data_IF_035995508120
#
_entry.id   IF_035995508120
#
_cell.length_a   1.000
_cell.length_b   1.000
_cell.length_c   1.000
_cell.angle_alpha   90.00
_cell.angle_beta   90.00
_cell.angle_gamma   90.00
#
_symmetry.space_group_name_H-M   'P 1'
#
loop_
_entity.id
_entity.type
_entity.pdbx_description
1 polymer ?
#
# COMPACT_ATOMS: atom_id res chain seq x y z
N UNK A 1 12.51 11.35 2.37
CA UNK A 1 12.62 11.63 0.52
C UNK A 1 11.73 12.94 0.42
N UNK A 2 12.26 14.17 0.25
CA UNK A 2 11.58 15.37 -0.28
C UNK A 2 11.47 15.64 -1.35
N UNK A 3 10.32 16.72 -1.85
CA UNK A 3 10.14 17.11 -2.84
C UNK A 3 9.61 18.65 -2.87
N UNK A 4 10.19 19.27 -3.79
CA UNK A 4 10.93 20.77 -3.92
C UNK A 4 9.40 21.08 -5.33
N UNK A 5 8.92 22.24 -5.05
CA UNK A 5 7.74 22.74 -5.44
C UNK A 5 8.19 24.11 -5.99
N UNK A 6 8.28 24.78 -6.76
CA UNK A 6 8.24 26.40 -7.75
C UNK A 6 6.86 26.63 -7.57
N UNK A 7 6.10 27.37 -6.58
CA UNK A 7 5.01 28.10 -7.00
C UNK A 7 5.51 29.38 -8.07
N UNK A 8 4.75 29.44 -9.23
CA UNK A 8 4.61 31.36 -9.67
C UNK A 8 3.31 31.75 -9.59
N UNK A 9 3.40 32.66 -9.07
CA UNK A 9 1.55 32.97 -8.71
C UNK A 9 1.13 33.84 -9.84
N UNK A 10 0.13 33.30 -11.17
CA UNK A 10 -0.44 34.07 -11.70
C UNK A 10 -2.11 34.48 -10.47
N UNK A 11 -1.92 36.02 -10.63
CA UNK A 11 -2.82 36.29 -9.41
C UNK A 11 -4.29 35.58 -8.96
N UNK A 12 -4.72 35.02 -7.95
CA UNK A 12 -5.56 34.19 -7.34
C UNK A 12 -5.88 34.54 -6.02
N UNK A 13 -7.27 35.39 -5.95
CA UNK A 13 -7.69 35.70 -4.32
C UNK A 13 -7.73 34.26 -3.32
N UNK A 14 -7.17 34.71 -2.47
CA UNK A 14 -6.93 33.60 -1.08
C UNK A 14 -7.87 33.22 -0.10
N UNK A 15 -8.94 32.62 0.17
CA UNK A 15 -9.57 32.44 0.94
C UNK A 15 -9.54 31.82 1.84
N UNK A 16 -10.19 32.08 3.49
CA UNK A 16 -9.73 31.28 4.40
C UNK A 16 -11.31 30.45 5.14
N UNK A 17 -10.73 29.14 5.32
CA UNK A 17 -11.65 28.14 6.40
C UNK A 17 -11.14 27.10 7.31
N UNK A 18 -11.51 27.07 8.27
CA UNK A 18 -11.21 26.25 9.47
C UNK A 18 -12.09 25.26 9.72
N UNK A 19 -11.59 23.91 9.55
CA UNK A 19 -12.77 22.40 10.15
C UNK A 19 -11.14 21.72 10.81
N UNK A 20 -12.39 20.93 12.17
CA UNK A 20 -11.95 20.43 13.09
C UNK A 20 -12.51 18.81 12.80
N UNK A 21 -11.49 18.07 12.57
CA UNK A 21 -12.16 16.62 12.61
C UNK A 21 -12.12 15.84 13.77
N UNK A 22 -13.39 15.05 14.19
CA UNK A 22 -13.11 14.31 14.97
C UNK A 22 -12.84 12.67 14.74
N UNK A 23 -11.86 11.98 15.31
CA UNK A 23 -11.02 10.70 15.58
C UNK A 23 -12.43 9.62 15.34
N UNK A 24 -12.44 8.42 14.55
CA UNK A 24 -13.62 7.54 14.69
C UNK A 24 -13.11 6.92 15.11
N UNK A 25 -14.27 6.32 15.83
CA UNK A 25 -13.63 4.75 16.96
C UNK A 25 -13.93 3.23 15.90
N UNK A 26 -12.72 2.72 15.89
CA UNK A 26 -12.49 1.41 14.87
C UNK A 26 -13.70 0.14 15.91
N UNK A 27 -14.29 0.35 14.28
CA UNK A 27 -15.55 -0.81 14.10
C UNK A 27 -14.86 -2.26 14.73
N UNK A 28 -15.57 -2.93 15.40
CA UNK A 28 -15.60 -4.31 15.63
C UNK A 28 -15.01 -5.12 14.88
N UNK A 29 -14.72 -6.19 14.54
CA UNK A 29 -14.25 -7.40 13.55
C UNK A 29 -15.03 -7.86 13.84
N UNK A 30 -15.76 -8.80 11.96
CA UNK A 30 -17.05 -9.55 12.08
C UNK A 30 -16.76 -10.59 12.25
N UNK A 31 -16.47 -11.31 13.32
CA UNK A 31 -16.17 -12.54 13.96
C UNK A 31 -16.95 -13.73 12.96
N UNK A 32 -18.30 -13.74 12.32
CA UNK A 32 -18.77 -14.70 11.94
C UNK A 32 -17.92 -14.50 10.72
N UNK A 33 -17.52 -13.86 9.95
CA UNK A 33 -16.54 -13.76 8.35
C UNK A 33 -15.19 -14.84 8.62
N UNK A 34 -14.67 -14.56 9.93
CA UNK A 34 -13.49 -14.95 10.14
C UNK A 34 -13.83 -16.71 10.22
N UNK A 35 -14.94 -17.03 11.34
CA UNK A 35 -14.82 -18.04 11.10
C UNK A 35 -15.20 -19.10 10.39
N UNK A 36 -16.20 -18.31 8.95
CA UNK A 36 -16.52 -18.95 7.70
C UNK A 36 -15.52 -19.42 7.19
N UNK A 37 -13.92 -17.98 7.41
CA UNK A 37 -12.97 -18.52 6.53
C UNK A 37 -12.17 -19.39 7.07
N UNK A 38 -11.80 -19.57 8.78
CA UNK A 38 -11.13 -20.41 9.31
C UNK A 38 -11.63 -21.79 8.77
N UNK A 39 -13.21 -22.38 8.67
CA UNK A 39 -13.19 -23.59 7.90
C UNK A 39 -13.00 -23.69 6.72
N UNK A 40 -12.83 -22.36 5.46
CA UNK A 40 -12.75 -23.24 4.33
C UNK A 40 -11.02 -23.46 4.42
N UNK A 41 -9.94 -22.45 4.88
CA UNK A 41 -8.98 -22.76 5.23
C UNK A 41 -7.94 -23.80 5.81
N UNK A 42 -8.94 -24.49 7.17
CA UNK A 42 -8.65 -25.82 7.85
C UNK A 42 -9.00 -26.88 6.54
N UNK A 43 -9.81 -26.94 6.04
CA UNK A 43 -10.05 -27.75 4.87
C UNK A 43 -9.54 -27.51 3.71
N UNK A 44 -8.70 -26.98 3.37
CA UNK A 44 -7.89 -26.38 2.29
C UNK A 44 -6.25 -26.54 2.78
N UNK A 45 -5.61 -26.77 4.03
CA UNK A 45 -4.92 -27.36 4.29
C UNK A 45 -4.96 -28.50 5.18
N UNK A 46 -5.96 -29.35 5.18
CA UNK A 46 -5.72 -30.58 5.63
C UNK A 46 -5.95 -31.51 4.58
N UNK A 47 -6.21 -31.13 2.81
CA UNK A 47 -5.67 -31.43 2.06
C UNK A 47 -4.21 -31.24 1.53
N UNK A 48 -3.65 -31.25 2.19
CA UNK A 48 -1.95 -30.72 1.76
C UNK A 48 -1.09 -31.56 2.60
N UNK A 49 -1.59 -31.84 4.30
CA UNK A 49 -1.17 -32.48 5.04
C UNK A 49 -1.56 -32.49 6.19
N UNK A 50 -1.19 -33.48 6.86
CA UNK A 50 -1.87 -33.63 8.41
C UNK A 50 -1.33 -33.24 9.46
N UNK A 51 -0.29 -32.70 8.93
CA UNK A 51 0.61 -31.77 10.57
C UNK A 51 -0.11 -31.38 11.51
N UNK A 52 -1.23 -30.45 10.82
CA UNK A 52 -1.95 -29.64 11.55
C UNK A 52 -3.17 -29.42 12.01
N UNK A 53 -3.36 -30.85 12.40
CA UNK A 53 -5.12 -31.01 12.85
C UNK A 53 -5.75 -29.82 13.21
N UNK A 54 -7.17 -29.18 12.51
CA UNK A 54 -7.85 -28.37 12.68
C UNK A 54 -7.64 -27.07 13.26
N UNK A 55 -6.39 -26.93 12.50
CA UNK A 55 -5.65 -25.50 12.21
C UNK A 55 -5.77 -24.95 10.89
N UNK A 56 -5.47 -23.00 10.65
CA UNK A 56 -4.54 -22.37 9.56
C UNK A 56 -3.21 -21.53 9.60
N UNK A 57 -2.78 -22.06 9.03
CA UNK A 57 -1.42 -20.70 8.81
C UNK A 57 -1.66 -19.57 8.36
N UNK A 58 -0.55 -18.86 9.17
CA UNK A 58 -0.59 -17.23 8.80
C UNK A 58 -0.02 -17.66 7.54
N UNK A 59 -0.61 -16.78 6.34
CA UNK A 59 -0.13 -17.02 5.36
C UNK A 59 1.84 -15.84 4.97
N UNK A 60 1.63 -15.41 5.71
CA UNK A 60 2.90 -13.94 6.17
C UNK A 60 3.93 -14.75 6.85
N UNK A 61 3.57 -15.78 7.87
CA UNK A 61 4.62 -16.23 8.71
C UNK A 61 4.35 -17.48 9.21
N UNK A 62 3.95 -18.39 8.68
CA UNK A 62 3.27 -19.78 8.25
C UNK A 62 3.39 -20.53 10.07
N UNK A 63 3.09 -19.06 11.04
CA UNK A 63 2.39 -20.12 12.21
C UNK A 63 1.28 -20.49 12.18
N UNK A 64 1.01 -21.69 13.36
CA UNK A 64 -0.60 -22.25 13.40
C UNK A 64 -1.28 -21.81 14.30
N UNK A 65 -2.67 -21.47 13.88
CA UNK A 65 -3.50 -20.93 14.87
C UNK A 65 -4.67 -22.25 14.61
N UNK A 66 -5.78 -22.03 15.92
CA UNK A 66 -7.06 -22.71 15.92
C UNK A 66 -7.53 -21.78 15.89
N UNK A 67 -9.43 -22.20 16.30
CA UNK A 67 -10.48 -21.25 15.98
C UNK A 67 -10.48 -20.50 17.02
N UNK A 68 -10.16 -20.85 18.14
CA UNK A 68 -10.16 -19.99 19.57
C UNK A 68 -9.41 -18.98 19.26
N UNK A 69 -8.29 -18.24 18.70
CA UNK A 69 -7.19 -17.62 17.96
C UNK A 69 -8.25 -16.00 17.55
N UNK A 70 -9.52 -16.51 17.23
CA UNK A 70 -10.26 -15.67 16.65
C UNK A 70 -11.18 -14.84 17.95
N UNK A 71 -11.55 -15.65 18.43
CA UNK A 71 -12.32 -15.08 19.90
C UNK A 71 -11.53 -14.85 21.16
N UNK A 72 -9.78 -15.09 20.86
CA UNK A 72 -9.46 -14.24 22.35
C UNK A 72 -9.25 -13.04 22.28
N UNK A 73 -9.37 -12.48 23.53
CA UNK A 73 -9.06 -10.73 24.31
C UNK A 73 -7.64 -10.32 24.27
N UNK A 74 -7.07 -9.92 23.46
CA UNK A 74 -7.40 -9.53 22.11
C UNK A 74 -7.13 -10.46 21.02
N UNK A 75 -7.90 -10.42 19.95
CA UNK A 75 -7.83 -11.66 18.71
C UNK A 75 -6.59 -11.78 18.27
N UNK A 76 -6.01 -13.03 18.26
CA UNK A 76 -4.70 -13.42 17.92
C UNK A 76 -4.47 -13.81 16.29
N UNK A 77 -5.74 -14.58 16.05
CA UNK A 77 -5.96 -14.40 14.08
C UNK A 77 -7.07 -13.11 13.80
N UNK A 78 -6.95 -13.13 12.52
CA UNK A 78 -7.80 -11.85 12.39
C UNK A 78 -8.25 -11.50 10.98
N UNK A 79 -9.06 -10.78 10.70
CA UNK A 79 -9.33 -10.40 9.01
C UNK A 79 -7.86 -9.52 8.52
N UNK A 80 -7.43 -10.48 7.34
CA UNK A 80 -6.54 -9.54 6.89
C UNK A 80 -6.97 -8.72 5.64
N UNK A 81 -6.43 -7.29 5.28
CA UNK A 81 -7.04 -6.79 3.65
C UNK A 81 -6.18 -7.18 2.80
N UNK A 82 -6.28 -7.84 1.70
CA UNK A 82 -5.74 -8.29 1.09
C UNK A 82 -4.95 -6.83 0.48
N UNK A 83 -6.08 -6.45 -0.24
CA UNK A 83 -5.89 -4.88 -0.42
C UNK A 83 -6.85 -3.93 0.74
N UNK A 84 -5.75 -3.06 1.09
CA UNK A 84 -6.01 -2.16 2.17
C UNK A 84 -7.32 -1.23 1.93
N UNK A 85 -8.30 -1.16 2.44
CA UNK A 85 -9.53 -0.65 3.01
C UNK A 85 -9.90 0.53 2.20
N UNK A 86 -8.49 1.23 2.64
CA UNK A 86 -8.33 2.72 2.01
C UNK A 86 -7.75 2.92 0.60
N UNK A 87 -7.67 1.50 -0.22
CA UNK A 87 -7.38 1.01 -1.33
C UNK A 87 -8.16 0.40 -2.22
N UNK A 88 -9.40 -0.07 -2.10
CA UNK A 88 -9.87 -1.18 -2.93
C UNK A 88 -10.90 -1.37 -2.06
N UNK A 89 -11.76 -2.30 -3.04
CA UNK A 89 -13.01 -3.56 -2.09
C UNK A 89 -12.54 -4.10 -1.15
N UNK A 90 -13.45 -4.75 -0.59
CA UNK A 90 -13.60 -5.45 0.93
C UNK A 90 -13.06 -6.67 0.34
N UNK A 91 -11.68 -7.19 0.00
CA UNK A 91 -11.02 -8.61 -0.22
C UNK A 91 -10.38 -9.03 1.05
N UNK A 92 -11.08 -10.55 1.14
CA UNK A 92 -10.23 -10.63 2.77
C UNK A 92 -9.40 -11.99 2.82
N UNK A 93 -9.04 -12.29 3.35
CA UNK A 93 -8.35 -13.81 4.15
C UNK A 93 -7.62 -13.64 5.66
N UNK A 94 -7.52 -14.88 6.27
CA UNK A 94 -6.97 -14.80 7.56
C UNK A 94 -5.17 -14.66 7.62
N UNK A 95 -4.66 -14.11 8.27
CA UNK A 95 -3.84 -13.92 9.17
C UNK A 95 -3.09 -13.62 10.90
N UNK A 96 -2.43 -14.13 11.57
CA UNK A 96 -2.03 -13.26 12.52
C UNK A 96 -2.21 -11.54 12.75
N UNK A 97 -2.91 -11.58 14.21
CA UNK A 97 -2.80 -9.65 14.57
C UNK A 97 -1.24 -9.24 14.08
N UNK A 98 -0.35 -9.95 14.47
CA UNK A 98 1.17 -9.59 14.36
C UNK A 98 1.22 -9.02 13.23
N UNK A 99 1.00 -9.78 11.93
CA UNK A 99 1.92 -9.57 10.87
C UNK A 99 0.53 -8.70 10.47
N UNK A 100 -0.69 -8.76 10.47
CA UNK A 100 -1.23 -7.87 10.10
C UNK A 100 -1.60 -6.44 10.32
N UNK A 101 -0.74 -5.85 11.71
CA UNK A 101 -0.57 -4.85 12.18
C UNK A 101 0.49 -4.61 12.30
N UNK A 102 1.54 -4.99 12.08
CA UNK A 102 3.12 -4.35 11.35
C UNK A 102 3.37 -4.17 9.87
N UNK A 103 2.53 -5.22 8.54
CA UNK A 103 2.68 -4.71 7.91
C UNK A 103 1.87 -3.83 7.11
N UNK A 104 0.45 -3.72 7.97
CA UNK A 104 -0.28 -2.32 7.55
C UNK A 104 -0.05 -0.85 7.90
N UNK A 105 1.16 -0.70 9.24
CA UNK A 105 1.77 0.01 9.25
C UNK A 105 2.89 0.47 9.07
N UNK A 106 3.79 -0.92 8.64
CA UNK A 106 5.16 -0.19 7.95
C UNK A 106 5.13 -0.68 6.55
N UNK A 107 4.11 -1.35 5.48
CA UNK A 107 4.38 -1.80 4.48
C UNK A 107 3.40 -1.08 3.98
N UNK A 108 2.12 -1.23 3.94
CA UNK A 108 0.81 -0.95 3.15
C UNK A 108 0.86 0.83 3.69
N UNK A 109 0.84 1.59 4.67
CA UNK A 109 1.08 3.01 4.83
C UNK A 109 2.02 3.64 3.91
N UNK A 110 2.94 3.24 3.51
CA UNK A 110 4.10 3.58 2.51
C UNK A 110 3.31 3.46 0.62
N UNK A 111 2.43 2.36 0.48
CA UNK A 111 1.69 2.47 -0.81
C UNK A 111 0.77 3.49 -0.89
N UNK A 112 0.02 3.56 0.33
CA UNK A 112 -1.28 4.48 0.39
C UNK A 112 -0.92 5.93 -0.08
N UNK A 113 0.27 6.17 1.01
CA UNK A 113 1.13 7.77 0.76
C UNK A 113 1.91 7.90 -0.95
N UNK A 114 2.15 6.43 -1.05
CA UNK A 114 2.87 6.92 -2.57
C UNK A 114 1.95 7.41 -3.43
N UNK A 115 0.55 6.74 -3.39
CA UNK A 115 -0.45 6.87 -4.40
C UNK A 115 -1.47 8.41 -4.31
N UNK A 116 -1.27 8.77 -2.84
CA UNK A 116 -1.98 9.96 -2.31
C UNK A 116 -0.96 11.04 -3.01
N UNK A 117 0.48 11.03 -2.63
CA UNK A 117 1.42 11.76 -3.39
C UNK A 117 1.29 11.84 -4.76
N UNK A 118 0.84 10.78 -5.78
CA UNK A 118 0.41 10.84 -7.22
C UNK A 118 -0.30 11.74 -7.48
N UNK A 119 -1.41 11.36 -6.61
CA UNK A 119 -2.70 12.40 -6.67
C UNK A 119 -2.81 13.61 -6.70
N UNK A 120 -1.86 14.31 -5.61
CA UNK A 120 -1.50 15.31 -5.35
C UNK A 120 -0.51 16.32 -6.22
N UNK A 121 0.35 15.81 -6.89
CA UNK A 121 1.41 15.80 -7.91
C UNK A 121 0.60 16.17 -9.16
N UNK A 122 -0.52 15.86 -9.47
CA UNK A 122 -1.11 15.99 -10.61
C UNK A 122 -2.61 16.96 -10.14
N UNK A 123 -2.38 17.20 -9.32
CA UNK A 123 -3.23 18.28 -8.90
C UNK A 123 -4.63 18.21 -8.39
N UNK A 124 -4.99 16.80 -8.09
CA UNK A 124 -5.86 15.52 -8.06
C UNK A 124 -6.67 15.32 -5.96
N UNK A 125 -5.34 15.49 -5.55
CA UNK A 125 -5.18 15.25 -4.17
C UNK A 125 -5.73 15.73 -3.29
N UNK A 126 -6.67 15.94 -2.64
CA UNK A 126 -7.25 16.43 -1.46
C UNK A 126 -7.02 16.66 -0.34
N UNK A 127 -5.95 15.48 -0.09
CA UNK A 127 -5.20 15.80 1.47
C UNK A 127 -4.22 16.50 1.88
N UNK A 128 -3.79 17.45 2.47
CA UNK A 128 -2.82 18.69 2.70
C UNK A 128 -1.72 17.56 3.11
N UNK A 129 -0.22 18.11 2.63
CA UNK A 129 1.11 17.26 2.86
C UNK A 129 1.99 18.15 4.15
N UNK A 130 2.61 17.23 5.08
CA UNK A 130 3.27 17.69 5.92
C UNK A 130 4.77 18.33 5.04
N UNK A 131 4.92 20.11 5.12
CA UNK A 131 6.41 20.72 4.78
C UNK A 131 6.39 21.88 5.63
N UNK A 132 7.56 22.30 5.03
CA UNK A 132 8.24 23.78 5.67
C UNK A 132 8.27 24.34 4.58
N UNK A 133 7.97 25.49 5.10
CA UNK A 133 8.41 27.12 4.11
C UNK A 133 9.23 27.82 4.76
N UNK A 134 10.19 28.28 4.03
CA UNK A 134 11.23 29.24 4.38
C UNK A 134 10.97 30.57 4.73
N UNK A 135 10.91 31.16 5.92
CA UNK A 135 10.49 32.29 6.10
C UNK A 135 11.89 33.26 6.54
N UNK A 136 11.97 33.98 6.10
CA UNK A 136 13.75 35.07 6.51
C UNK A 136 14.54 34.15 7.67
N UNK A 137 14.84 32.85 6.65
CA UNK A 137 15.78 31.38 7.20
C UNK A 137 15.06 30.64 7.90
N UNK A 138 14.07 30.88 8.59
CA UNK A 138 13.66 30.39 9.72
C UNK A 138 12.68 29.05 8.68
N UNK A 139 12.41 27.80 9.02
CA UNK A 139 11.98 26.85 8.83
C UNK A 139 10.46 26.43 9.46
N UNK A 140 9.30 27.11 8.99
CA UNK A 140 8.00 27.16 9.04
C UNK A 140 7.14 25.88 8.83
N UNK A 141 6.49 24.88 9.77
CA UNK A 141 5.80 23.73 9.45
C UNK A 141 4.40 24.45 9.06
N UNK A 142 3.94 23.73 7.99
CA UNK A 142 3.37 24.06 6.75
C UNK A 142 2.12 22.42 6.96
N UNK A 143 0.84 22.68 6.52
CA UNK A 143 -0.08 21.48 5.62
C UNK A 143 -0.39 22.49 4.56
N UNK A 144 0.06 21.95 3.01
CA UNK A 144 0.32 22.11 2.03
C UNK A 144 -0.52 21.21 1.17
N UNK A 145 -2.15 22.13 0.29
CA UNK A 145 -2.71 21.84 -0.43
C UNK A 145 -2.52 21.83 -1.71
N UNK A 146 -2.22 21.24 -2.70
CA UNK A 146 -1.76 21.41 -3.98
C UNK A 146 -2.65 21.61 -4.41
N UNK A 147 -3.77 20.76 -4.15
CA UNK A 147 -5.06 21.30 -5.56
C UNK A 147 -5.46 22.43 -4.72
N UNK A 148 -5.69 22.73 -3.78
CA UNK A 148 -6.33 24.70 -3.63
C UNK A 148 -4.66 25.51 -3.74
N UNK A 149 -3.82 25.19 -3.82
CA UNK A 149 -2.84 26.14 -3.50
C UNK A 149 -2.38 27.02 -2.63
N UNK A 150 -2.88 25.97 -1.33
CA UNK A 150 -3.11 26.54 -0.18
C UNK A 150 -2.18 25.83 0.65
N UNK A 151 -1.78 26.95 2.14
CA UNK A 151 -1.16 26.69 3.11
C UNK A 151 -1.51 26.91 4.12
N UNK A 152 -1.12 26.05 5.31
CA UNK A 152 -1.72 26.39 6.56
C UNK A 152 -0.47 26.52 7.54
N UNK A 153 0.13 27.33 8.42
CA UNK A 153 0.81 27.23 9.51
C UNK A 153 0.33 26.38 10.87
N UNK A 154 1.44 25.30 11.07
CA UNK A 154 1.65 24.54 12.22
C UNK A 154 2.02 25.28 13.52
N UNK A 155 0.81 25.25 14.77
CA UNK A 155 1.79 25.41 16.10
C UNK A 155 2.62 26.49 15.89
N UNK A 156 2.61 27.50 15.06
CA UNK A 156 3.41 28.96 15.34
C UNK A 156 3.00 29.78 16.24
N UNK A 157 3.82 30.12 17.25
CA UNK A 157 3.75 31.55 17.88
C UNK A 157 3.40 32.48 17.06
N UNK A 158 2.59 33.71 17.72
CA UNK A 158 1.86 35.12 17.43
C UNK A 158 3.09 36.34 16.53
N UNK A 159 4.34 35.69 17.02
CA UNK A 159 5.63 36.17 16.51
C UNK A 159 6.15 36.10 15.13
N UNK A 160 5.55 34.74 14.99
CA UNK A 160 6.23 33.64 13.52
C UNK A 160 4.97 33.79 12.66
N UNK A 161 3.85 33.91 13.03
CA UNK A 161 2.80 34.01 12.43
C UNK A 161 2.80 35.64 11.30
N UNK A 162 2.81 36.71 12.30
CA UNK A 162 3.51 37.91 11.86
C UNK A 162 4.43 38.17 10.85
N UNK A 163 5.58 37.42 11.05
CA UNK A 163 6.95 37.34 9.85
C UNK A 163 6.37 36.82 9.09
N UNK A 164 5.64 36.23 8.50
CA UNK A 164 5.04 35.05 7.77
C UNK A 164 3.96 35.95 7.00
N UNK A 165 3.19 36.97 7.49
CA UNK A 165 2.49 37.89 7.29
C UNK A 165 2.98 38.73 6.48
N UNK A 166 4.30 39.29 7.06
CA UNK A 166 5.01 40.12 6.43
C UNK A 166 5.98 40.27 5.42
N UNK A 167 6.42 38.66 4.95
CA UNK A 167 7.04 38.19 3.89
C UNK A 167 5.60 37.90 2.86
N UNK A 168 4.45 37.69 3.32
CA UNK A 168 3.76 37.87 2.13
C UNK A 168 2.41 39.00 2.13
N UNK A 169 3.33 40.04 2.67
CA UNK A 169 2.13 41.21 3.00
C UNK A 169 2.77 42.01 1.45
N UNK A 170 3.94 41.73 0.81
CA UNK A 170 4.30 42.76 -0.31
C UNK A 170 3.19 42.27 -1.51
N UNK A 171 2.99 43.40 -2.22
CA UNK A 171 2.07 43.17 -3.18
C UNK A 171 2.43 41.88 -4.38
N UNK A 172 3.57 41.83 -3.98
CA UNK A 172 4.41 40.88 -5.17
C UNK A 172 4.71 39.96 -4.75
N UNK A 173 4.72 38.28 -4.71
CA UNK A 173 5.83 37.18 -4.35
C UNK A 173 6.21 36.66 -5.48
N UNK A 174 7.35 36.44 -6.40
CA UNK A 174 7.82 35.66 -7.95
C UNK A 174 8.02 34.63 -7.26
N UNK A 175 8.00 34.04 -6.64
CA UNK A 175 8.03 32.49 -5.94
C UNK A 175 8.13 31.94 -4.43
N UNK A 176 7.49 30.92 -4.31
CA UNK A 176 7.44 30.35 -2.92
C UNK A 176 8.27 28.95 -3.30
N UNK A 177 9.03 28.92 -2.40
CA UNK A 177 9.67 27.07 -2.83
C UNK A 177 8.92 26.37 -1.31
N UNK A 178 8.34 25.58 -1.69
CA UNK A 178 7.87 24.47 -0.50
C UNK A 178 8.77 23.16 -0.60
N UNK A 179 8.88 23.00 0.65
CA UNK A 179 9.73 21.87 0.96
C UNK A 179 8.76 20.62 1.15
N UNK A 180 8.42 19.60 0.97
CA UNK A 180 6.84 18.64 1.63
C UNK A 180 7.89 17.52 1.85
N UNK A 181 7.64 16.80 3.08
CA UNK A 181 8.02 15.38 2.98
C UNK A 181 6.76 14.34 2.82
N UNK A 182 7.23 13.91 1.67
CA UNK A 182 6.52 12.31 0.55
C UNK A 182 5.37 11.69 1.82
N UNK A 183 6.10 11.41 3.16
CA UNK A 183 5.50 10.34 3.97
C UNK A 183 5.96 8.82 3.64
N UNK A 184 6.88 8.37 2.40
CA UNK A 184 6.54 7.24 2.04
C UNK A 184 8.40 6.76 1.46
N UNK A 185 8.96 5.44 1.58
CA UNK A 185 9.51 4.77 1.59
C UNK A 185 9.22 3.91 0.09
N UNK A 186 9.71 4.03 -1.08
CA UNK A 186 9.42 3.49 -2.37
C UNK A 186 9.46 1.86 -2.25
N UNK A 187 10.74 1.46 -1.71
CA UNK A 187 10.57 0.01 -1.50
C UNK A 187 10.31 -0.90 -0.64
N UNK A 188 9.19 0.16 -0.19
CA UNK A 188 8.35 -0.66 1.14
C UNK A 188 6.93 -0.36 0.78
N UNK A 189 6.72 0.52 -0.36
CA UNK A 189 5.79 0.81 -1.08
C UNK A 189 5.11 -0.19 -1.90
N UNK A 190 6.46 -0.78 -3.14
CA UNK A 190 6.67 -1.84 -4.04
C UNK A 190 6.29 -3.35 -3.22
N UNK A 191 7.31 -2.92 -2.14
CA UNK A 191 6.71 -4.55 -1.46
C UNK A 191 5.20 -4.78 -0.70
N UNK A 192 4.40 -3.64 -0.86
CA UNK A 192 3.45 -3.40 -0.52
C UNK A 192 2.41 -4.00 -2.05
N UNK A 193 2.64 -3.81 -2.76
CA UNK A 193 2.32 -4.65 -4.34
C UNK A 193 2.30 -6.11 -4.24
N UNK A 194 4.03 -5.98 -3.88
CA UNK A 194 4.18 -7.70 -3.94
C UNK A 194 3.31 -8.47 -2.93
N UNK A 195 3.11 -7.82 -1.74
CA UNK A 195 2.27 -8.35 -1.12
C UNK A 195 0.85 -9.01 -1.05
N UNK A 196 0.16 -7.54 -1.58
CA UNK A 196 -1.10 -7.94 -2.15
C UNK A 196 -0.92 -8.78 -3.88
N UNK A 197 -0.16 -8.87 -4.51
CA UNK A 197 -0.35 -10.21 -5.14
C UNK A 197 0.27 -11.67 -4.45
N UNK A 198 1.20 -11.78 -4.04
CA UNK A 198 1.32 -12.91 -2.89
C UNK A 198 -0.03 -13.11 -2.36
N UNK A 199 -0.82 -12.31 -1.36
CA UNK A 199 -2.02 -12.61 -0.63
C UNK A 199 -3.38 -13.02 -1.92
N UNK A 200 -3.45 -12.46 -2.95
CA UNK A 200 -4.18 -12.33 -4.10
C UNK A 200 -3.62 -13.79 -4.45
N UNK A 201 -2.88 -14.10 -4.64
CA UNK A 201 -2.27 -16.18 -5.28
C UNK A 201 -2.72 -16.91 -4.11
N UNK A 202 -2.61 -16.62 -2.51
CA UNK A 202 -2.94 -17.31 -1.70
C UNK A 202 -4.38 -17.35 -1.25
N UNK A 203 -5.35 -16.31 -1.94
CA UNK A 203 -7.19 -16.70 -1.97
C UNK A 203 -7.21 -17.21 -3.04
N UNK A 204 -6.28 -17.41 -4.05
CA UNK A 204 -7.25 -18.14 -5.39
C UNK A 204 -6.49 -19.58 -5.22
N UNK A 205 -5.45 -20.04 -4.48
CA UNK A 205 -5.01 -21.43 -4.69
C UNK A 205 -4.58 -21.78 -3.64
N UNK A 206 -4.82 -21.41 -2.45
CA UNK A 206 -5.36 -21.47 -0.97
C UNK A 206 -3.56 -21.84 -0.44
N UNK A 207 -3.19 -23.10 0.58
CA UNK A 207 -2.38 -23.63 1.28
C UNK A 207 -1.09 -24.31 -0.32
N UNK A 208 -2.09 -24.63 -1.13
CA UNK A 208 -0.82 -25.33 -2.51
C UNK A 208 0.01 -24.55 -2.24
N UNK A 209 -0.76 -23.00 -3.13
CA UNK A 209 0.17 -21.91 -3.00
C UNK A 209 1.70 -21.65 -1.93
N UNK A 210 1.03 -21.74 -1.00
CA UNK A 210 1.65 -21.09 0.09
C UNK A 210 2.57 -21.98 0.97
N UNK A 211 2.26 -22.75 0.47
CA UNK A 211 3.28 -23.96 1.07
C UNK A 211 4.76 -24.52 0.11
N UNK A 212 4.60 -23.69 -1.44
CA UNK A 212 5.43 -24.14 -2.31
C UNK A 212 6.50 -23.53 -2.21
N UNK A 213 7.83 -23.88 -2.58
CA UNK A 213 8.77 -23.49 -2.22
C UNK A 213 9.17 -21.88 -3.30
N UNK A 214 8.24 -21.77 -3.98
CA UNK A 214 8.50 -20.41 -4.64
C UNK A 214 7.48 -19.31 -3.93
N UNK A 215 6.57 -19.79 -3.34
CA UNK A 215 5.77 -18.96 -2.66
C UNK A 215 6.69 -18.42 -1.23
N UNK A 216 7.47 -19.56 -0.13
CA UNK A 216 8.84 -19.25 0.50
C UNK A 216 9.51 -17.83 -0.15
N UNK A 217 10.01 -18.46 -1.07
CA UNK A 217 10.72 -16.62 -1.92
C UNK A 217 10.46 -15.46 -1.46
N UNK A 218 9.37 -15.58 -2.26
CA UNK A 218 8.41 -14.17 -1.86
C UNK A 218 7.82 -13.93 -0.61
N UNK A 219 7.65 -14.60 0.34
CA UNK A 219 7.61 -14.15 1.67
C UNK A 219 8.93 -14.00 2.13
N UNK A 220 9.67 -14.50 2.58
CA UNK A 220 10.86 -13.91 2.42
C UNK A 220 11.42 -12.90 1.98
N UNK A 221 11.22 -12.21 0.94
CA UNK A 221 11.17 -11.21 0.73
C UNK A 221 10.28 -9.59 1.55
N UNK A 222 9.17 -10.09 1.56
CA UNK A 222 8.11 -9.41 2.08
C UNK A 222 8.02 -9.45 3.65
N UNK A 223 9.15 -10.53 4.28
CA UNK A 223 9.36 -10.46 5.26
C UNK A 223 10.35 -9.55 5.65
N UNK A 224 11.40 -8.99 4.76
CA UNK A 224 13.04 -8.31 4.80
C UNK A 224 12.29 -6.90 4.49
N UNK A 225 11.11 -6.38 5.41
CA UNK A 225 10.30 -5.16 4.70
C UNK A 225 11.33 -4.03 5.25
N UNK A 226 11.60 -4.17 6.04
CA UNK A 226 12.90 -2.92 6.80
C UNK A 226 13.58 -2.72 5.83
N UNK A 227 14.35 -3.37 4.75
CA UNK A 227 15.35 -3.60 4.35
C UNK A 227 14.99 -3.97 2.50
N UNK A 228 13.64 -3.52 1.95
CA UNK A 228 13.27 -4.17 0.58
C UNK A 228 14.28 -4.40 -0.21
N UNK A 229 14.48 -5.12 -1.36
CA UNK A 229 15.64 -5.22 -2.23
C UNK A 229 15.02 -4.01 -3.11
N UNK A 230 16.67 -3.58 -3.53
CA UNK A 230 16.54 -2.85 -4.83
C UNK A 230 15.90 -3.40 -6.06
N UNK A 231 15.49 -3.98 -6.81
CA UNK A 231 15.47 -4.92 -7.74
C UNK A 231 13.80 -5.20 -7.44
N UNK A 232 12.72 -4.58 -6.88
CA UNK A 232 11.59 -5.28 -6.54
C UNK A 232 11.20 -4.38 -7.67
N UNK A 233 11.46 -3.03 -8.14
CA UNK A 233 10.46 -2.95 -9.45
C UNK A 233 10.91 -3.59 -10.96
N UNK A 234 11.61 -4.70 -11.27
CA UNK A 234 11.51 -5.14 -11.97
C UNK A 234 10.41 -6.27 -12.27
N UNK A 235 9.96 -6.52 -11.26
CA UNK A 235 8.72 -7.47 -10.74
C UNK A 235 7.70 -6.73 -10.66
N UNK A 236 7.46 -5.61 -10.93
CA UNK A 236 5.99 -4.92 -10.80
C UNK A 236 5.91 -3.78 -11.53
N UNK A 237 5.13 -3.54 -12.46
CA UNK A 237 4.38 -2.44 -13.09
C UNK A 237 3.23 -1.51 -12.70
N UNK A 238 3.26 0.00 -12.96
CA UNK A 238 2.52 0.64 -13.41
C UNK A 238 1.96 0.21 -14.61
N UNK A 239 0.65 0.35 -14.66
CA UNK A 239 -0.42 -0.22 -16.14
C UNK A 239 -0.84 0.92 -16.55
N UNK A 240 -0.65 1.36 -18.01
CA UNK A 240 -1.03 2.67 -18.40
C UNK A 240 -1.90 2.21 -19.93
N UNK A 241 -3.18 3.15 -20.11
CA UNK A 241 -3.99 2.77 -21.17
C UNK A 241 -4.32 1.06 -21.38
N UNK A 242 -4.69 0.74 -20.05
CA UNK A 242 -5.27 -1.03 -20.03
C UNK A 242 -6.76 -1.00 -20.76
N UNK A 243 -6.35 -2.09 -21.81
CA UNK A 243 -7.56 -2.71 -22.43
C UNK A 243 -7.95 -4.03 -22.68
N UNK A 244 -8.73 -4.56 -22.21
CA UNK A 244 -9.83 -4.33 -21.49
C UNK A 244 -9.47 -4.04 -20.14
N UNK A 245 -10.67 -2.86 -19.61
CA UNK A 245 -10.53 -2.57 -18.00
C UNK A 245 -10.56 -3.69 -17.24
N UNK A 246 -9.35 -4.35 -15.72
CA UNK A 246 -10.15 -4.90 -15.14
C UNK A 246 -11.79 -4.94 -14.39
N UNK A 247 -12.17 -5.96 -14.84
CA UNK A 247 -13.46 -5.77 -14.07
C UNK A 247 -13.72 -6.61 -12.36
N UNK A 248 -12.80 -6.94 -12.08
CA UNK A 248 -12.68 -7.27 -10.78
C UNK A 248 -11.13 -6.36 -10.08
N UNK A 249 -11.00 -6.28 -9.13
CA UNK A 249 -10.52 -5.24 -8.15
C UNK A 249 -8.77 -5.91 -8.29
N UNK A 250 -8.95 -7.63 -8.59
CA UNK A 250 -7.50 -7.91 -8.48
C UNK A 250 -8.53 -9.22 -9.83
N UNK A 251 -7.21 -9.30 -10.66
CA UNK A 251 -7.14 -10.81 -11.94
C UNK A 251 -5.71 -11.20 -11.77
N UNK A 252 -5.96 -12.40 -12.04
CA UNK A 252 -5.03 -13.39 -12.07
C UNK A 252 -4.95 -14.29 -13.46
N UNK A 253 -3.65 -13.53 -14.00
CA UNK A 253 -3.33 -14.03 -15.69
C UNK A 253 -2.13 -14.88 -15.36
N UNK A 254 -2.57 -16.37 -15.44
CA UNK A 254 -1.40 -17.64 -15.21
C UNK A 254 -0.87 -17.64 -16.47
N UNK A 255 0.78 -17.91 -16.89
CA UNK A 255 1.18 -17.48 -18.59
C UNK A 255 2.16 -18.69 -18.00
N UNK A 256 1.45 -20.61 -18.60
CA UNK A 256 2.37 -21.99 -18.38
C UNK A 256 3.90 -21.71 -19.14
N UNK A 257 3.91 -20.71 -20.21
CA UNK A 257 5.08 -20.66 -20.63
C UNK A 257 6.11 -20.14 -20.13
N UNK A 258 5.74 -19.31 -19.16
CA UNK A 258 7.21 -19.00 -18.70
C UNK A 258 7.02 -19.16 -16.43
N UNK A 259 5.68 -20.11 -16.44
CA UNK A 259 5.41 -20.60 -15.49
C UNK A 259 5.65 -19.81 -13.98
N UNK A 260 4.69 -18.26 -14.55
CA UNK A 260 4.68 -17.53 -13.74
C UNK A 260 3.12 -16.87 -14.53
N UNK A 261 2.61 -16.27 -13.05
CA UNK A 261 0.76 -15.78 -13.03
C UNK A 261 1.33 -13.88 -12.79
N UNK A 262 0.50 -13.51 -13.68
CA UNK A 262 0.50 -12.24 -13.31
C UNK A 262 -0.74 -11.90 -12.52
N UNK A 263 -0.30 -11.04 -11.30
CA UNK A 263 -1.39 -10.60 -10.55
C UNK A 263 -1.58 -9.34 -11.09
N UNK A 264 -3.00 -8.34 -11.69
CA UNK A 264 -3.52 -7.00 -11.70
C UNK A 264 -4.20 -7.02 -10.69
N UNK A 265 -3.98 -6.10 -10.17
CA UNK A 265 -4.71 -5.28 -9.13
C UNK A 265 -4.88 -3.61 -9.04
N UNK A 266 -6.36 -3.72 -9.17
CA UNK A 266 -6.55 -1.91 -9.66
C UNK A 266 -6.58 -1.62 -8.16
N UNK A 267 -6.11 -0.14 -8.01
CA UNK A 267 -5.66 0.38 -6.46
C UNK A 267 -6.75 2.12 -6.78
N UNK A 268 -7.36 2.51 -5.72
CA UNK A 268 -8.42 3.62 -6.05
C UNK A 268 -7.96 4.44 -4.89
N UNK A 269 -7.61 5.71 -5.22
CA UNK A 269 -7.84 6.58 -3.94
C UNK A 269 -8.68 7.92 -4.89
N UNK A 270 -7.81 9.20 -4.73
CA UNK A 270 -8.69 10.06 -5.68
C UNK A 270 -8.73 9.39 -6.96
N UNK A 271 -7.99 9.27 -7.53
CA UNK A 271 -8.03 8.39 -9.41
C UNK A 271 -7.55 6.81 -8.97
N UNK A 272 -8.31 5.86 -10.01
CA UNK A 272 -8.04 4.36 -10.15
C UNK A 272 -6.68 4.59 -10.63
N UNK A 273 -5.61 3.68 -10.40
CA UNK A 273 -4.83 3.17 -10.36
C UNK A 273 -4.54 1.74 -10.94
N UNK A 274 -3.32 1.13 -11.79
CA UNK A 274 -3.58 0.05 -12.09
C UNK A 274 -2.33 -0.77 -11.71
N UNK A 275 -1.63 -1.69 -11.12
CA UNK A 275 -0.50 -2.67 -11.10
C UNK A 275 -0.27 -3.88 -11.35
N UNK A 276 0.55 -4.16 -12.25
CA UNK A 276 0.95 -5.20 -12.10
C UNK A 276 1.56 -5.93 -11.08
N UNK A 277 2.07 -7.31 -10.88
CA UNK A 277 2.87 -7.96 -10.00
C UNK A 277 3.24 -9.36 -10.67
N UNK A 278 4.68 -10.04 -10.90
CA UNK A 278 4.55 -11.35 -11.58
C UNK A 278 4.89 -12.36 -10.18
N UNK A 279 4.42 -13.34 -9.79
CA UNK A 279 4.45 -14.24 -8.83
C UNK A 279 4.72 -15.75 -9.57
N UNK A 280 5.52 -16.20 -8.91
CA UNK A 280 6.22 -17.68 -9.54
C UNK A 280 4.62 -18.67 -9.20
N UNK A 281 4.57 -19.41 -10.08
CA UNK A 281 3.69 -20.71 -9.82
C UNK A 281 4.02 -21.84 -8.79
N UNK A 282 3.14 -22.38 -8.37
CA UNK A 282 3.80 -23.20 -7.08
C UNK A 282 4.61 -24.52 -7.29
N UNK A 283 4.66 -25.19 -8.47
CA UNK A 283 5.16 -25.47 -8.91
C UNK A 283 6.91 -25.82 -8.99
N UNK A 284 7.61 -24.56 -9.05
CA UNK A 284 8.61 -23.43 -9.46
C UNK A 284 9.56 -23.67 -7.86
N UNK A 285 10.99 -24.43 -8.49
CA UNK A 285 11.75 -24.66 -7.40
C UNK A 285 12.03 -23.02 -6.87
N UNK A 286 12.52 -23.32 -5.49
CA UNK A 286 13.00 -22.22 -4.89
C UNK A 286 14.38 -21.97 -5.45
N UNK A 287 15.42 -22.27 -5.72
CA UNK A 287 16.25 -22.20 -6.55
C UNK A 287 16.07 -21.06 -8.11
N UNK A 288 14.73 -21.04 -8.41
CA UNK A 288 14.29 -20.77 -10.45
C UNK A 288 13.37 -19.82 -9.70
N UNK A 289 12.70 -19.36 -9.03
CA UNK A 289 11.42 -18.47 -8.23
C UNK A 289 11.81 -17.41 -8.51
N UNK A 290 13.17 -16.40 -8.37
CA UNK A 290 13.62 -15.37 -8.75
C UNK A 290 13.86 -15.12 -10.48
N UNK A 291 14.50 -15.67 -10.82
CA UNK A 291 15.52 -16.27 -11.89
C UNK A 291 14.17 -16.00 -12.93
N UNK A 292 13.05 -16.96 -13.09
CA UNK A 292 11.72 -16.83 -13.88
C UNK A 292 11.05 -15.95 -14.16
N UNK A 293 10.68 -14.65 -12.75
CA UNK A 293 10.27 -14.01 -12.89
C UNK A 293 10.82 -12.90 -13.65
N UNK A 294 12.54 -12.60 -13.04
CA UNK A 294 13.46 -11.46 -13.63
C UNK A 294 13.18 -11.63 -15.33
N UNK A 295 13.49 -13.01 -15.86
CA UNK A 295 12.82 -13.38 -17.15
C UNK A 295 12.28 -13.15 -17.76
N UNK A 296 10.67 -13.39 -17.01
CA UNK A 296 9.09 -12.75 -17.12
C UNK A 296 8.52 -11.16 -17.15
N UNK A 297 9.64 -10.27 -16.54
CA UNK A 297 9.16 -9.23 -16.44
C UNK A 297 9.36 -8.50 -17.60
N UNK A 298 9.27 -8.91 -19.00
CA UNK A 298 8.51 -8.31 -20.30
C UNK A 298 7.18 -8.32 -20.44
N UNK A 299 6.85 -9.28 -19.71
CA UNK A 299 5.30 -9.68 -19.69
C UNK A 299 4.55 -8.81 -19.32
N UNK A 300 5.24 -7.65 -18.48
CA UNK A 300 4.30 -6.24 -17.77
C UNK A 300 4.39 -5.34 -18.74
N UNK A 301 4.82 -5.39 -19.71
CA UNK A 301 5.33 -3.70 -20.66
C UNK A 301 4.40 -4.72 -21.76
N UNK A 302 4.19 -5.72 -21.47
CA UNK A 302 2.41 -6.98 -23.01
C UNK A 302 1.51 -6.89 -22.45
N UNK A 303 0.97 -6.33 -21.49
CA UNK A 303 0.20 -6.56 -20.42
C UNK A 303 -0.59 -4.96 -21.85
N UNK A 304 -1.61 -4.71 -22.43
CA UNK A 304 -2.60 -4.27 -23.06
C UNK A 304 -3.54 -3.48 -21.92
#
# INVERSE_FOLDING_TARGET
MFGKVRLCPGAVPIGFKADVKTAKLKKPMPRKRAHDLFGQLTRDLARITDDFPDKVLCPLCMSPFSEEAIDSEPPELTLEHIVSELLGEEIFTLSCKSCNNTHGSKVDSHLIQMLRCKDAIVGIGTQPFRGFIEVAGNQIPVHFSIADLTFKVIGAHPHVLSEVHQAMGGDHVDAMEFMFRLGYIRGRAYLALLRIAYLAMFKAFGYEYILSPAAGVIRNIIGEFESPPSELSSLLAELTNISPVPKSPLQLMHVPSAKVTVVVMKLTTETERYYAALMPDHDVGEDKALEILINARGLLQRYP
#
